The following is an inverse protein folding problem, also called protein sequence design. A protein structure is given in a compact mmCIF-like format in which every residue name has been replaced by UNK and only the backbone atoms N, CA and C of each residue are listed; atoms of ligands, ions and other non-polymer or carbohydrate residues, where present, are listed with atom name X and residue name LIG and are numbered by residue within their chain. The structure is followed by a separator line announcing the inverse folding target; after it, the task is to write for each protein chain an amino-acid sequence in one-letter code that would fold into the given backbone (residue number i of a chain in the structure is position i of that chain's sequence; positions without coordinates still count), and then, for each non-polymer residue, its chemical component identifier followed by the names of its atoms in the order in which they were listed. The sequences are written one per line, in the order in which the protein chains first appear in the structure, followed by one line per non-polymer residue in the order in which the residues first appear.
data_IF_964293972478
#
_entry.id   IF_964293972478
#
_cell.length_a   1.000
_cell.length_b   1.000
_cell.length_c   1.000
_cell.angle_alpha   90.00
_cell.angle_beta   90.00
_cell.angle_gamma   90.00
#
_symmetry.space_group_name_H-M   'P 1'
#
loop_
_entity.id
_entity.type
_entity.pdbx_description
1 polymer ?
#
# COMPACT_ATOMS: atom_id res chain seq x y z
N UNK A 1 -2.12 -25.63 31.85
CA UNK A 1 -2.83 -25.73 32.88
C UNK A 1 -4.33 -26.96 32.99
N UNK A 2 -4.04 -27.58 31.77
CA UNK A 2 -5.71 -28.39 31.18
C UNK A 2 -4.95 -29.72 31.15
N UNK A 3 -4.16 -30.04 30.63
CA UNK A 3 -3.38 -31.17 30.76
C UNK A 3 -3.47 -32.46 31.75
N UNK A 4 -3.17 -31.33 33.47
CA UNK A 4 -3.10 -32.22 34.87
C UNK A 4 -4.65 -32.21 35.16
N UNK A 5 -5.71 -31.54 34.86
CA UNK A 5 -6.60 -32.11 35.14
C UNK A 5 -7.71 -33.32 34.57
N UNK A 6 -6.97 -33.63 33.15
CA UNK A 6 -7.52 -35.14 32.43
C UNK A 6 -6.80 -36.12 32.76
N UNK A 7 -5.33 -35.77 33.01
CA UNK A 7 -4.72 -37.06 34.30
C UNK A 7 -5.12 -37.44 34.87
N UNK A 8 -6.21 -36.46 36.04
CA UNK A 8 -5.89 -36.83 37.09
C UNK A 8 -7.63 -37.12 37.09
N UNK A 9 -8.83 -36.97 36.44
CA UNK A 9 -9.76 -37.47 36.39
C UNK A 9 -9.57 -38.97 35.69
N UNK A 10 -9.06 -38.90 34.69
CA UNK A 10 -8.13 -40.78 34.16
C UNK A 10 -8.09 -41.80 35.22
N UNK A 11 -6.91 -41.08 36.19
CA UNK A 11 -6.53 -41.80 37.44
C UNK A 11 -7.31 -41.47 38.53
N UNK A 12 -9.15 -41.14 38.30
CA UNK A 12 -9.54 -41.08 39.54
C UNK A 12 -10.46 -42.01 38.79
N UNK A 13 -10.95 -42.23 37.47
CA UNK A 13 -11.83 -43.30 37.43
C UNK A 13 -11.42 -44.67 36.81
N UNK A 14 -9.54 -44.83 36.70
CA UNK A 14 -9.02 -46.05 37.35
C UNK A 14 -9.08 -46.99 37.98
N UNK A 15 -8.84 -45.84 39.37
CA UNK A 15 -8.69 -46.22 41.10
C UNK A 15 -9.73 -47.27 41.21
N UNK A 16 -11.33 -46.85 40.95
CA UNK A 16 -12.31 -47.51 41.64
C UNK A 16 -12.39 -48.64 40.66
N UNK A 17 -11.94 -48.89 39.55
CA UNK A 17 -11.67 -50.20 38.88
C UNK A 17 -10.90 -51.42 38.85
N UNK A 18 -9.82 -50.52 39.60
CA UNK A 18 -8.53 -51.22 39.91
C UNK A 18 -8.34 -52.14 41.68
N UNK A 19 -9.35 -51.03 41.89
CA UNK A 19 -9.45 -51.43 43.98
C UNK A 19 -10.69 -52.46 43.92
N UNK A 20 -11.46 -52.53 43.20
CA UNK A 20 -12.71 -53.48 42.63
C UNK A 20 -11.80 -55.00 42.45
N UNK A 21 -11.11 -54.83 41.52
CA UNK A 21 -10.20 -56.36 40.97
C UNK A 21 -9.16 -56.67 42.19
N UNK A 22 -8.79 -55.45 43.05
CA UNK A 22 -7.91 -56.15 43.83
C UNK A 22 -8.53 -56.73 45.27
N UNK A 23 -9.77 -56.04 45.60
CA UNK A 23 -10.82 -56.40 46.56
C UNK A 23 -11.61 -57.48 46.23
N UNK A 24 -11.53 -57.85 45.10
CA UNK A 24 -12.28 -59.17 44.97
C UNK A 24 -11.27 -60.42 44.78
N UNK A 25 -10.69 -60.58 45.94
CA UNK A 25 -9.83 -61.58 46.30
C UNK A 25 -10.09 -62.95 45.34
N UNK A 26 -8.59 -63.20 45.25
CA UNK A 26 -8.77 -64.87 44.24
C UNK A 26 -9.29 -66.07 45.11
N UNK A 27 -10.07 -66.67 44.38
CA UNK A 27 -9.79 -67.92 43.94
C UNK A 27 -10.13 -68.42 42.86
N UNK A 28 -9.38 -69.17 42.11
CA UNK A 28 -9.93 -69.92 40.89
C UNK A 28 -10.77 -68.94 39.94
N UNK A 29 -10.15 -68.49 39.27
CA UNK A 29 -10.35 -67.58 37.97
C UNK A 29 -10.67 -68.88 36.77
N UNK A 30 -11.61 -68.60 36.09
CA UNK A 30 -11.98 -69.88 35.17
C UNK A 30 -12.13 -68.47 33.52
N UNK A 31 -11.70 -69.11 32.95
CA UNK A 31 -11.54 -68.06 31.39
C UNK A 31 -12.66 -67.87 30.92
N UNK A 32 -13.38 -67.68 31.48
CA UNK A 32 -14.76 -67.18 31.43
C UNK A 32 -15.35 -65.88 32.10
N UNK A 33 -15.01 -66.12 33.40
CA UNK A 33 -15.14 -64.83 34.54
C UNK A 33 -13.95 -63.38 33.53
N UNK A 34 -12.58 -64.10 33.44
CA UNK A 34 -12.34 -63.32 32.79
C UNK A 34 -12.31 -62.55 31.48
N UNK A 35 -13.16 -63.28 30.30
CA UNK A 35 -13.59 -63.25 28.83
C UNK A 35 -14.93 -61.56 29.35
N UNK A 36 -15.60 -62.25 30.23
CA UNK A 36 -17.06 -61.76 31.35
C UNK A 36 -16.11 -60.07 31.55
N UNK A 37 -15.17 -60.01 32.48
CA UNK A 37 -14.17 -58.58 32.68
C UNK A 37 -13.94 -58.07 31.42
N UNK A 38 -12.99 -58.66 30.70
CA UNK A 38 -12.67 -58.23 29.91
C UNK A 38 -13.97 -57.23 28.94
N UNK A 39 -14.87 -58.05 28.36
CA UNK A 39 -15.66 -57.38 27.96
C UNK A 39 -16.64 -56.04 28.73
N UNK A 40 -16.84 -56.29 29.94
CA UNK A 40 -17.36 -54.92 30.92
C UNK A 40 -15.94 -53.97 30.89
N UNK A 41 -14.63 -54.07 30.52
CA UNK A 41 -13.84 -52.83 30.71
C UNK A 41 -13.84 -52.30 29.08
N UNK A 42 -14.07 -52.96 27.97
CA UNK A 42 -13.92 -52.46 26.91
C UNK A 42 -15.26 -52.01 26.32
N UNK A 43 -16.40 -52.39 27.23
CA UNK A 43 -17.70 -51.07 27.16
C UNK A 43 -17.50 -49.94 27.85
N UNK A 44 -17.01 -49.88 29.19
CA UNK A 44 -16.68 -48.68 29.48
C UNK A 44 -15.62 -47.87 28.71
N UNK A 45 -14.53 -48.55 28.18
CA UNK A 45 -13.80 -47.63 27.31
C UNK A 45 -14.22 -46.74 25.74
N UNK A 46 -15.12 -47.71 25.48
CA UNK A 46 -16.01 -47.13 24.25
C UNK A 46 -17.20 -46.32 24.75
N UNK A 47 -17.94 -46.10 25.95
CA UNK A 47 -18.84 -45.53 26.40
C UNK A 47 -17.81 -43.98 26.92
N UNK A 48 -16.78 -43.94 27.42
CA UNK A 48 -15.68 -42.84 28.00
C UNK A 48 -15.24 -42.08 26.55
N UNK A 49 -15.09 -43.12 25.39
CA UNK A 49 -14.60 -42.06 24.12
C UNK A 49 -16.00 -41.57 23.38
N UNK A 50 -17.01 -42.06 23.54
CA UNK A 50 -18.29 -41.50 23.35
C UNK A 50 -18.63 -40.33 23.95
N UNK A 51 -18.59 -40.43 25.12
CA UNK A 51 -18.46 -39.19 26.15
C UNK A 51 -17.44 -38.23 26.07
N UNK A 52 -16.32 -38.54 25.69
CA UNK A 52 -15.38 -37.50 25.40
C UNK A 52 -15.57 -37.24 24.16
N UNK A 53 -15.73 -37.52 22.78
CA UNK A 53 -16.25 -36.65 21.18
C UNK A 53 -17.83 -36.27 22.12
N UNK A 54 -18.38 -36.61 22.28
CA UNK A 54 -20.04 -35.73 22.27
C UNK A 54 -19.21 -34.10 23.44
N UNK A 55 -18.84 -34.68 24.71
CA UNK A 55 -18.46 -32.99 25.36
C UNK A 55 -17.15 -32.59 24.64
N UNK A 56 -16.33 -33.00 23.55
CA UNK A 56 -15.48 -32.02 22.87
C UNK A 56 -16.23 -31.53 22.03
N UNK A 57 -17.24 -31.91 21.06
CA UNK A 57 -18.48 -31.76 20.07
C UNK A 57 -19.08 -30.28 20.92
N UNK A 58 -19.43 -30.51 22.14
CA UNK A 58 -20.69 -29.29 22.72
C UNK A 58 -19.51 -28.67 23.28
N UNK A 59 -18.51 -28.57 24.06
CA UNK A 59 -17.73 -28.00 24.18
C UNK A 59 -16.93 -26.87 23.18
N UNK A 60 -16.58 -27.32 21.92
CA UNK A 60 -16.52 -26.50 21.07
C UNK A 60 -17.70 -25.75 20.41
N UNK A 61 -18.86 -26.16 20.30
CA UNK A 61 -19.99 -25.28 20.20
C UNK A 61 -20.15 -24.30 21.51
N UNK A 62 -19.55 -24.53 22.81
CA UNK A 62 -19.59 -23.54 23.47
C UNK A 62 -18.26 -22.61 23.27
N UNK A 63 -17.34 -23.08 23.00
CA UNK A 63 -16.35 -22.24 22.93
C UNK A 63 -16.07 -21.42 21.90
N UNK A 64 -16.98 -21.47 20.51
CA UNK A 64 -17.32 -20.78 19.87
C UNK A 64 -17.86 -18.67 20.11
N UNK A 65 -18.49 -18.99 21.41
CA UNK A 65 -19.16 -17.84 21.72
C UNK A 65 -18.64 -16.97 22.58
N UNK A 66 -17.30 -17.42 23.45
CA UNK A 66 -16.37 -16.02 24.50
C UNK A 66 -15.50 -15.25 23.45
N UNK A 67 -15.11 -16.48 22.78
CA UNK A 67 -13.53 -15.84 21.76
C UNK A 67 -13.65 -14.81 20.95
N UNK A 68 -14.74 -14.40 20.18
CA UNK A 68 -14.80 -13.45 19.21
C UNK A 68 -15.07 -12.19 20.25
N UNK A 69 -15.44 -11.70 21.17
CA UNK A 69 -15.53 -10.53 22.03
C UNK A 69 -14.07 -9.50 22.56
N UNK A 70 -13.13 -11.64 23.08
CA UNK A 70 -11.85 -11.22 23.46
C UNK A 70 -10.63 -10.79 22.28
N UNK A 71 -10.83 -11.56 21.53
CA UNK A 71 -10.25 -11.40 20.13
C UNK A 71 -10.45 -9.95 19.38
N UNK A 72 -11.65 -9.21 19.22
CA UNK A 72 -12.16 -8.20 18.50
C UNK A 72 -11.01 -6.97 19.46
N UNK A 73 -11.20 -7.00 20.31
CA UNK A 73 -10.67 -5.92 21.76
C UNK A 73 -9.35 -6.25 21.55
N UNK A 74 -8.59 -7.64 21.28
CA UNK A 74 -7.30 -7.30 21.08
C UNK A 74 -6.75 -6.74 19.89
N UNK A 75 -7.45 -7.14 18.42
CA UNK A 75 -7.00 -6.95 17.14
C UNK A 75 -6.96 -5.40 16.98
N UNK A 76 -7.92 -4.82 17.80
CA UNK A 76 -8.04 -3.25 17.56
C UNK A 76 -7.06 -2.84 18.70
N UNK A 77 -6.69 -3.18 19.69
CA UNK A 77 -5.44 -3.02 20.07
C UNK A 77 -4.24 -2.84 19.30
N UNK A 78 -4.58 -3.74 18.69
CA UNK A 78 -3.00 -3.95 17.47
C UNK A 78 -2.80 -3.36 16.99
N UNK A 79 -4.26 -3.35 15.87
CA UNK A 79 -4.29 -1.67 14.76
C UNK A 79 -4.01 -0.88 15.19
N UNK A 80 -4.36 -0.44 16.54
CA UNK A 80 -4.10 1.20 17.00
C UNK A 80 -2.58 1.06 17.53
N UNK A 81 -1.87 0.09 17.91
CA UNK A 81 -0.32 -0.19 18.24
C UNK A 81 0.92 0.31 16.93
N UNK A 82 -0.21 -0.45 15.63
CA UNK A 82 0.24 -0.32 14.41
C UNK A 82 0.35 0.80 13.84
N UNK A 83 -0.81 1.59 14.09
CA UNK A 83 -1.47 3.08 12.99
C UNK A 83 -0.32 3.98 14.22
N UNK A 84 -0.01 3.87 15.29
CA UNK A 84 0.95 4.76 16.70
C UNK A 84 2.37 4.67 15.99
N UNK A 85 2.72 3.37 15.42
CA UNK A 85 4.02 3.47 14.91
C UNK A 85 4.34 3.60 13.90
N UNK A 86 3.16 3.81 12.83
CA UNK A 86 3.22 4.35 11.38
C UNK A 86 3.31 6.29 11.87
N UNK A 87 2.59 6.71 11.99
CA UNK A 87 2.67 7.82 12.91
C UNK A 87 3.28 8.45 12.98
N UNK A 88 4.36 7.67 14.22
CA UNK A 88 5.92 8.06 14.98
C UNK A 88 6.60 8.35 13.96
N UNK A 89 6.62 7.29 12.76
CA UNK A 89 7.79 7.02 11.60
C UNK A 89 7.56 8.38 10.61
N UNK A 90 6.19 8.09 10.64
CA UNK A 90 5.75 9.77 9.74
C UNK A 90 6.30 10.98 10.19
N UNK A 91 5.70 11.42 11.36
CA UNK A 91 6.72 12.40 12.10
C UNK A 91 8.14 12.54 12.30
N UNK A 92 8.70 11.35 12.72
CA UNK A 92 10.18 11.67 12.49
C UNK A 92 11.07 11.94 11.01
N UNK A 93 10.38 11.59 9.96
CA UNK A 93 10.24 11.85 8.25
C UNK A 93 9.84 13.20 8.26
N UNK A 94 8.94 13.86 8.56
CA UNK A 94 8.92 15.26 8.42
C UNK A 94 9.00 16.01 9.31
N UNK A 95 9.91 15.40 10.53
CA UNK A 95 10.66 16.86 10.97
C UNK A 95 12.34 16.50 10.45
N UNK A 96 12.45 15.53 9.84
CA UNK A 96 13.37 15.82 8.80
C UNK A 96 13.42 16.34 7.60
N UNK A 97 12.55 16.54 6.98
CA UNK A 97 11.95 17.45 5.90
C UNK A 97 11.77 19.04 6.34
N UNK A 98 11.69 18.95 7.52
CA UNK A 98 10.89 20.65 7.75
C UNK A 98 12.39 21.22 8.11
N UNK A 99 13.31 20.36 8.76
CA UNK A 99 14.92 20.76 9.57
C UNK A 99 15.69 21.03 8.03
N UNK A 100 15.72 19.67 7.37
CA UNK A 100 16.22 20.45 6.05
C UNK A 100 15.58 21.65 5.03
N UNK A 101 14.29 21.61 5.12
CA UNK A 101 13.70 23.06 4.26
C UNK A 101 14.29 23.90 4.80
N UNK A 102 14.23 24.61 6.32
CA UNK A 102 14.63 25.47 7.31
C UNK A 102 16.24 25.60 7.46
N UNK A 103 17.35 24.63 7.69
CA UNK A 103 18.49 24.57 7.17
C UNK A 103 19.25 24.77 6.16
N UNK A 104 18.32 24.42 5.02
CA UNK A 104 18.98 24.29 3.66
C UNK A 104 18.77 24.93 2.76
N UNK A 105 16.97 24.97 2.89
CA UNK A 105 16.54 25.41 1.27
C UNK A 105 16.10 27.08 1.83
N UNK A 106 16.05 27.62 2.53
CA UNK A 106 15.22 29.17 3.60
C UNK A 106 16.97 29.71 3.25
N UNK A 107 17.86 29.06 3.65
CA UNK A 107 18.80 30.32 3.42
C UNK A 107 19.91 30.48 2.45
N UNK A 108 19.54 29.50 1.50
CA UNK A 108 19.99 29.17 0.11
C UNK A 108 18.83 30.00 -0.76
N UNK A 109 17.60 30.60 -0.33
CA UNK A 109 17.00 31.30 -0.71
C UNK A 109 16.95 32.87 -0.57
N UNK A 110 17.07 32.96 0.43
CA UNK A 110 17.68 34.35 1.09
C UNK A 110 18.96 34.66 0.75
N UNK A 111 19.95 33.68 0.57
CA UNK A 111 21.51 33.98 0.19
C UNK A 111 21.25 34.68 -1.48
N UNK A 112 20.47 34.05 -1.84
CA UNK A 112 19.76 34.25 -3.50
C UNK A 112 19.66 35.50 -3.80
N UNK A 113 18.41 35.98 -2.51
CA UNK A 113 17.58 36.80 -2.57
C UNK A 113 19.03 37.99 -2.06
N UNK A 114 19.75 38.23 -1.24
CA UNK A 114 20.55 38.99 -0.60
C UNK A 114 21.46 39.16 -2.00
N UNK A 115 22.12 38.75 -2.81
CA UNK A 115 22.79 38.66 -3.86
C UNK A 115 22.20 38.87 -5.15
N UNK A 116 20.90 39.16 -5.17
CA UNK A 116 20.68 40.00 -6.41
C UNK A 116 20.35 41.43 -5.58
N UNK A 117 20.28 41.43 -4.25
CA UNK A 117 19.95 43.04 -3.60
C UNK A 117 21.47 43.71 -3.76
N UNK A 118 22.40 43.12 -3.38
CA UNK A 118 23.93 43.55 -3.33
C UNK A 118 24.28 43.88 -4.88
N UNK A 119 23.97 42.93 -5.87
CA UNK A 119 23.94 43.48 -7.54
C UNK A 119 23.28 44.67 -7.63
N UNK A 120 21.97 44.82 -7.11
CA UNK A 120 21.55 45.95 -7.34
C UNK A 120 21.76 46.98 -6.80
N UNK A 121 22.41 47.29 -5.97
CA UNK A 121 22.81 48.51 -4.94
C UNK A 121 24.36 48.33 -5.22
N UNK A 122 25.10 47.49 -5.70
CA UNK A 122 26.34 47.74 -6.96
C UNK A 122 26.14 48.54 -8.24
N UNK A 123 24.67 47.71 -8.93
CA UNK A 123 25.02 48.52 -10.39
C UNK A 123 23.89 50.09 -9.87
N UNK A 124 23.14 50.31 -9.08
CA UNK A 124 22.22 51.59 -8.12
C UNK A 124 23.26 52.90 -7.64
N UNK A 125 24.50 52.36 -6.49
CA UNK A 125 24.75 52.73 -5.97
C UNK A 125 26.33 53.79 -6.69
N UNK A 126 26.72 54.32 -5.91
CA UNK A 126 27.61 55.62 -5.87
C UNK A 126 28.33 55.41 -7.48
N UNK A 127 28.77 53.91 -8.29
CA UNK A 127 29.56 53.90 -9.14
C UNK A 127 29.21 54.54 -10.58
N UNK A 128 28.18 54.68 -10.56
CA UNK A 128 27.44 55.93 -11.77
C UNK A 128 27.34 57.31 -11.36
N UNK A 129 28.18 57.38 -10.35
CA UNK A 129 28.00 59.07 -9.59
C UNK A 129 29.61 58.94 -10.67
N UNK A 130 29.43 59.48 -11.72
CA UNK A 130 30.64 60.08 -12.31
C UNK A 130 31.80 60.91 -11.44
N UNK A 131 32.67 60.10 -10.99
CA UNK A 131 33.93 60.88 -10.04
C UNK A 131 33.66 62.62 -10.48
N UNK A 132 33.73 63.35 -9.54
CA UNK A 132 33.51 64.88 -9.76
C UNK A 132 34.08 65.39 -11.07
N UNK A 133 33.09 65.20 -11.77
CA UNK A 133 32.85 66.11 -13.18
C UNK A 133 33.86 67.31 -13.09
N UNK A 134 34.80 67.39 -14.30
CA UNK A 134 35.92 68.12 -14.55
C UNK A 134 34.64 69.15 -15.46
N UNK A 135 34.94 70.55 -14.67
CA UNK A 135 33.23 71.09 -15.20
C UNK A 135 34.58 72.14 -16.78
N UNK A 136 33.55 71.67 -17.88
CA UNK A 136 33.66 72.71 -19.02
C UNK A 136 32.97 73.34 -19.32
N UNK A 137 32.95 74.72 -19.30
CA UNK A 137 32.26 75.63 -19.68
C UNK A 137 30.80 75.50 -19.85
N UNK A 138 29.85 76.41 -19.86
CA UNK A 138 29.26 78.04 -19.39
C UNK A 138 29.29 78.23 -20.35
N UNK A 139 27.45 78.39 -20.69
CA UNK A 139 26.49 78.99 -21.32
C UNK A 139 26.16 78.53 -22.76
N UNK A 140 25.08 78.42 -22.98
CA UNK A 140 24.02 79.23 -22.79
C UNK A 140 22.58 78.16 -22.59
N UNK A 141 21.47 79.18 -22.20
CA UNK A 141 19.98 79.37 -22.43
C UNK A 141 19.38 77.91 -21.87
N UNK A 142 18.25 78.15 -21.67
CA UNK A 142 17.23 78.02 -21.24
C UNK A 142 15.89 77.05 -22.18
N UNK A 143 15.14 76.11 -22.19
CA UNK A 143 13.87 75.58 -22.56
C UNK A 143 13.89 74.45 -22.22
N UNK A 144 13.45 73.80 -20.96
CA UNK A 144 12.60 72.62 -20.76
C UNK A 144 11.54 72.69 -21.68
N UNK A 145 11.37 71.69 -22.35
CA UNK A 145 10.08 71.05 -22.50
C UNK A 145 10.13 69.44 -22.27
N UNK A 146 9.22 69.06 -21.52
CA UNK A 146 8.60 67.47 -20.76
C UNK A 146 7.60 66.67 -21.95
N UNK A 147 8.49 66.02 -22.33
CA UNK A 147 7.48 64.85 -23.62
C UNK A 147 8.07 63.84 -23.81
N UNK A 148 7.67 63.08 -22.57
CA UNK A 148 7.71 61.27 -22.40
C UNK A 148 6.48 60.77 -23.59
N UNK A 149 7.14 59.63 -24.16
CA UNK A 149 6.64 58.66 -25.01
C UNK A 149 7.80 57.30 -25.42
N UNK A 150 7.90 56.13 -24.84
CA UNK A 150 7.59 55.07 -25.50
C UNK A 150 8.58 54.63 -26.31
N UNK A 151 9.89 53.97 -26.65
CA UNK A 151 10.15 53.57 -27.22
C UNK A 151 11.72 52.66 -26.37
N UNK A 152 11.00 51.54 -25.53
CA UNK A 152 11.59 50.71 -25.04
C UNK A 152 11.02 49.48 -24.73
N UNK A 153 9.48 48.80 -24.94
CA UNK A 153 8.98 47.81 -24.75
C UNK A 153 8.36 46.25 -25.80
N UNK A 154 9.66 46.17 -26.47
CA UNK A 154 9.60 45.09 -27.47
C UNK A 154 10.22 43.74 -27.17
N UNK A 155 11.05 43.70 -26.40
CA UNK A 155 12.21 43.04 -26.36
C UNK A 155 11.93 42.10 -24.88
N UNK A 156 11.47 42.82 -23.62
CA UNK A 156 11.22 41.79 -22.19
C UNK A 156 10.26 41.36 -22.32
N UNK A 157 8.82 41.95 -23.01
CA UNK A 157 7.50 41.77 -23.42
C UNK A 157 7.27 39.89 -23.88
N UNK A 158 8.14 39.99 -25.45
CA UNK A 158 8.26 38.47 -25.85
C UNK A 158 9.08 37.58 -25.21
N UNK A 159 9.71 37.86 -24.39
CA UNK A 159 10.55 36.57 -23.74
C UNK A 159 9.87 36.33 -22.49
N UNK A 160 8.80 37.49 -21.63
CA UNK A 160 8.17 36.82 -20.72
C UNK A 160 6.53 36.19 -21.59
N UNK A 161 6.36 36.08 -22.25
CA UNK A 161 5.37 35.26 -22.89
C UNK A 161 5.64 34.42 -23.85
N UNK A 162 7.17 33.99 -24.28
CA UNK A 162 7.72 32.60 -24.57
C UNK A 162 7.72 31.80 -22.99
N UNK A 163 7.89 32.28 -22.02
CA UNK A 163 8.12 31.76 -20.55
C UNK A 163 6.90 31.60 -20.15
N UNK A 164 5.95 32.40 -20.54
CA UNK A 164 4.43 31.93 -20.27
C UNK A 164 3.78 30.90 -21.04
N UNK A 165 4.14 30.49 -22.10
CA UNK A 165 3.78 29.48 -22.91
C UNK A 165 4.44 28.03 -22.91
N UNK A 166 5.56 28.06 -22.17
CA UNK A 166 6.84 26.90 -21.54
C UNK A 166 5.66 26.31 -20.22
N UNK A 167 5.26 27.73 -19.47
CA UNK A 167 4.42 27.10 -18.32
C UNK A 167 2.75 26.83 -18.44
N UNK A 168 2.72 26.94 -19.68
CA UNK A 168 1.08 26.59 -19.94
C UNK A 168 1.18 25.29 -20.25
N UNK A 169 2.19 24.81 -21.05
CA UNK A 169 2.56 23.41 -21.45
C UNK A 169 2.66 22.63 -20.32
N UNK A 170 2.85 23.24 -19.31
CA UNK A 170 3.66 22.24 -17.81
C UNK A 170 2.70 22.43 -17.01
N UNK A 171 1.32 22.45 -17.41
CA UNK A 171 0.31 22.80 -16.34
C UNK A 171 -0.07 21.24 -16.19
N UNK A 172 0.89 20.15 -15.33
CA UNK A 172 0.18 19.07 -15.59
C UNK A 172 -1.71 19.53 -15.13
N UNK A 173 -2.34 18.48 -15.37
CA UNK A 173 -3.61 18.46 -15.48
C UNK A 173 -4.36 18.57 -14.20
N UNK A 174 -4.71 19.55 -12.93
CA UNK A 174 -5.57 19.11 -11.45
C UNK A 174 -6.10 17.59 -11.68
N UNK A 175 -6.08 16.87 -10.85
CA UNK A 175 -6.91 15.64 -10.77
C UNK A 175 -8.20 16.12 -11.06
N UNK A 176 -8.67 16.03 -12.34
CA UNK A 176 -10.14 16.75 -12.55
C UNK A 176 -11.08 15.75 -11.49
N UNK A 177 -12.13 16.62 -10.64
CA UNK A 177 -13.10 16.47 -9.86
C UNK A 177 -13.68 14.69 -10.69
N UNK A 178 -14.29 14.02 -9.97
CA UNK A 178 -14.84 12.48 -10.83
C UNK A 178 -16.08 13.21 -11.28
N UNK A 179 -16.65 13.08 -12.92
CA UNK A 179 -17.91 12.90 -13.18
C UNK A 179 -18.07 11.36 -13.66
N UNK A 180 -19.15 10.73 -13.87
CA UNK A 180 -19.15 9.63 -14.58
C UNK A 180 -18.67 8.62 -13.84
N UNK A 181 -19.00 8.13 -12.78
CA UNK A 181 -18.82 6.63 -11.29
C UNK A 181 -18.91 5.33 -12.39
N UNK A 182 -19.00 5.37 -13.52
CA UNK A 182 -19.93 4.40 -13.96
C UNK A 182 -18.79 3.47 -15.51
N UNK A 183 -17.95 4.15 -15.53
CA UNK A 183 -17.35 3.76 -16.73
C UNK A 183 -15.84 3.80 -16.86
N UNK A 184 -14.97 3.86 -15.91
CA UNK A 184 -13.80 3.74 -15.67
C UNK A 184 -13.49 2.20 -14.44
N UNK A 185 -12.50 1.41 -14.85
CA UNK A 185 -12.24 0.48 -14.09
C UNK A 185 -10.86 0.19 -13.53
N UNK A 186 -10.22 0.20 -12.25
CA UNK A 186 -8.90 0.17 -11.58
C UNK A 186 -8.24 -1.29 -12.23
N UNK A 187 -7.71 -1.29 -12.94
CA UNK A 187 -6.74 -2.34 -12.95
C UNK A 187 -5.39 -2.59 -12.41
N UNK A 188 -4.96 -3.90 -11.27
CA UNK A 188 -3.66 -3.89 -11.13
C UNK A 188 -3.24 -4.66 -11.38
N UNK A 189 -1.58 -4.55 -11.65
CA UNK A 189 -0.97 -5.71 -12.24
C UNK A 189 -0.34 -6.07 -11.22
N UNK A 190 -0.04 -7.65 -10.69
CA UNK A 190 0.69 -8.26 -9.62
C UNK A 190 2.14 -8.56 -10.80
N UNK A 191 3.17 -7.89 -10.12
CA UNK A 191 4.15 -8.29 -10.93
C UNK A 191 5.05 -9.26 -10.10
N UNK A 192 5.92 -10.13 -11.19
CA UNK A 192 7.16 -11.01 -10.57
C UNK A 192 7.58 -11.08 -9.22
N UNK A 193 8.26 -9.56 -9.56
CA UNK A 193 8.89 -8.41 -8.68
C UNK A 193 8.26 -8.59 -7.18
N UNK A 194 7.12 -9.30 -6.40
CA UNK A 194 6.55 -8.67 -5.84
C UNK A 194 5.76 -7.17 -5.70
N UNK A 195 6.22 -6.43 -7.16
CA UNK A 195 5.17 -5.03 -7.18
C UNK A 195 3.82 -4.83 -7.85
N UNK A 196 2.94 -4.09 -7.03
CA UNK A 196 1.79 -4.47 -7.73
C UNK A 196 1.69 -2.71 -8.51
N UNK A 197 1.36 -2.53 -9.57
CA UNK A 197 0.98 -1.51 -10.38
C UNK A 197 -0.43 -1.21 -10.49
N UNK A 198 -1.21 -0.11 -9.85
CA UNK A 198 -2.38 0.36 -10.57
C UNK A 198 -2.67 1.19 -11.30
N UNK A 199 -3.81 0.97 -12.42
CA UNK A 199 -3.98 1.94 -13.28
C UNK A 199 -4.98 1.71 -13.48
N UNK A 200 -5.93 2.98 -14.12
CA UNK A 200 -7.64 3.59 -14.42
C UNK A 200 -7.67 3.39 -15.70
N UNK A 201 -8.33 2.55 -16.51
CA UNK A 201 -8.64 2.49 -17.76
C UNK A 201 -9.76 2.65 -17.68
N UNK A 202 -10.78 3.38 -19.24
CA UNK A 202 -12.01 3.20 -19.50
C UNK A 202 -12.71 1.68 -19.88
N UNK A 203 -13.73 1.98 -19.54
CA UNK A 203 -14.06 0.35 -20.30
C UNK A 203 -14.11 -0.17 -21.10
N UNK A 204 -14.62 1.08 -22.39
CA UNK A 204 -14.06 0.82 -24.35
C UNK A 204 -12.71 1.08 -24.64
N UNK A 205 -11.54 1.02 -23.37
CA UNK A 205 -10.11 0.89 -23.97
C UNK A 205 -10.23 -0.30 -24.57
N UNK A 206 -9.63 -0.57 -25.73
CA UNK A 206 -8.72 -1.78 -25.81
C UNK A 206 -7.77 -2.50 -25.56
N UNK A 207 -7.54 -4.39 -25.18
CA UNK A 207 -6.90 -4.93 -24.50
C UNK A 207 -5.44 -4.23 -24.61
N UNK A 208 -4.95 -4.56 -25.73
CA UNK A 208 -3.61 -4.16 -26.50
C UNK A 208 -2.83 -3.00 -25.45
N UNK A 209 -3.99 -1.99 -24.49
CA UNK A 209 -3.28 -0.76 -23.87
C UNK A 209 -2.89 -1.51 -22.51
N UNK A 210 -3.57 -3.06 -22.12
CA UNK A 210 -2.77 -3.07 -21.00
C UNK A 210 -0.98 -3.73 -21.20
N UNK A 211 -1.11 -4.76 -22.15
CA UNK A 211 0.35 -4.90 -22.82
C UNK A 211 1.38 -4.12 -23.18
N UNK A 212 0.45 -2.85 -23.61
CA UNK A 212 1.36 -1.86 -24.08
C UNK A 212 2.08 -1.13 -22.27
N UNK A 213 0.70 -0.99 -21.53
CA UNK A 213 1.29 -0.92 -20.65
C UNK A 213 2.21 -1.72 -19.58
N UNK A 214 2.04 -3.24 -19.57
CA UNK A 214 2.76 -4.28 -18.87
C UNK A 214 4.34 -4.09 -20.01
N UNK A 215 4.55 -3.46 -20.91
CA UNK A 215 5.53 -3.57 -21.58
C UNK A 215 6.67 -2.13 -21.25
N UNK A 216 5.46 -1.05 -21.12
CA UNK A 216 6.43 0.14 -20.67
C UNK A 216 7.11 0.17 -19.00
N UNK A 217 6.26 -1.05 -18.06
CA UNK A 217 7.15 -1.49 -16.83
C UNK A 217 8.21 -2.23 -16.56
N UNK A 218 8.73 -2.22 -18.04
CA UNK A 218 9.37 -3.50 -17.95
C UNK A 218 9.43 -5.18 -17.91
N UNK A 219 8.02 -5.09 -18.44
CA UNK A 219 7.84 -6.79 -18.89
C UNK A 219 7.37 -7.07 -20.22
N UNK A 220 8.28 -7.67 -21.13
CA UNK A 220 8.02 -7.93 -22.80
C UNK A 220 7.00 -8.93 -22.68
N UNK A 221 6.31 -8.73 -23.78
CA UNK A 221 4.69 -9.54 -23.89
C UNK A 221 5.35 -10.93 -24.72
N UNK A 222 7.00 -10.65 -25.07
CA UNK A 222 7.47 -11.90 -25.70
C UNK A 222 8.02 -13.11 -24.61
N UNK A 223 8.02 -12.25 -23.26
CA UNK A 223 8.45 -13.21 -22.19
C UNK A 223 7.10 -13.64 -21.17
N UNK A 224 6.36 -12.31 -21.01
CA UNK A 224 5.39 -12.72 -19.87
C UNK A 224 3.66 -12.57 -20.64
N UNK A 225 2.82 -12.92 -20.04
CA UNK A 225 1.67 -12.76 -20.55
C UNK A 225 0.95 -12.36 -19.35
N UNK A 226 -0.09 -11.89 -19.51
CA UNK A 226 -1.19 -11.23 -18.43
C UNK A 226 -2.37 -12.11 -17.90
N UNK A 227 -2.87 -12.85 -16.82
CA UNK A 227 -3.41 -13.87 -16.88
C UNK A 227 -4.69 -12.81 -15.56
N UNK A 228 -5.84 -13.74 -15.43
CA UNK A 228 -7.24 -12.85 -14.47
C UNK A 228 -6.88 -13.69 -13.09
N UNK A 229 -6.87 -13.34 -11.96
CA UNK A 229 -6.70 -14.04 -10.47
C UNK A 229 -8.17 -15.37 -10.99
N UNK A 230 -9.04 -15.26 -10.82
CA UNK A 230 -9.72 -15.99 -10.77
C UNK A 230 -11.20 -16.01 -11.95
N UNK A 231 -11.20 -17.20 -12.19
CA UNK A 231 -10.52 -18.40 -12.89
C UNK A 231 -9.54 -18.11 -12.88
N UNK A 232 -8.16 -18.51 -13.43
CA UNK A 232 -6.74 -18.23 -13.75
C UNK A 232 -7.27 -18.60 -15.07
N UNK A 233 -7.03 -17.18 -16.17
CA UNK A 233 -7.10 -17.67 -17.46
C UNK A 233 -5.80 -16.59 -18.20
N UNK A 234 -5.18 -17.04 -19.18
CA UNK A 234 -4.76 -16.04 -19.78
C UNK A 234 -5.09 -15.03 -20.83
N UNK A 235 -4.82 -14.12 -20.72
CA UNK A 235 -5.84 -12.85 -21.67
C UNK A 235 -5.21 -12.93 -22.81
N UNK A 236 -5.66 -13.41 -23.99
CA UNK A 236 -5.25 -13.59 -25.43
C UNK A 236 -5.22 -12.31 -25.98
N UNK A 237 -3.98 -12.24 -26.80
CA UNK A 237 -3.84 -10.39 -27.35
C UNK A 237 -4.54 -10.82 -28.53
N UNK A 238 -5.54 -11.04 -28.75
CA UNK A 238 -6.69 -10.64 -30.26
C UNK A 238 -6.80 -9.00 -29.65
N UNK A 239 -6.48 -8.98 -31.06
CA UNK A 239 -6.57 -7.44 -31.20
C UNK A 239 -8.29 -7.32 -31.81
N UNK A 240 -8.02 -5.59 -30.77
CA UNK A 240 -9.75 -5.11 -31.36
C UNK A 240 -10.95 -5.64 -29.94
N UNK A 241 -10.45 -6.21 -29.11
CA UNK A 241 -11.76 -6.71 -28.04
C UNK A 241 -11.31 -5.49 -26.94
N UNK A 242 -12.84 -4.75 -26.63
CA UNK A 242 -12.35 -4.00 -25.40
C UNK A 242 -12.49 -4.46 -23.78
N UNK A 243 -11.89 -4.28 -22.96
CA UNK A 243 -11.63 -4.51 -21.52
C UNK A 243 -13.08 -5.12 -20.99
N UNK A 244 -14.57 -4.37 -21.43
CA UNK A 244 -15.84 -4.73 -21.44
C UNK A 244 -15.86 -6.29 -21.90
N UNK A 245 -15.55 -6.18 -22.80
CA UNK A 245 -15.84 -7.88 -24.11
C UNK A 245 -14.77 -8.76 -22.87
N UNK A 246 -13.64 -8.56 -22.52
CA UNK A 246 -12.75 -9.24 -21.20
C UNK A 246 -13.59 -10.07 -20.54
N UNK A 247 -14.40 -8.99 -20.14
CA UNK A 247 -15.02 -9.57 -18.55
C UNK A 247 -14.48 -8.64 -17.63
N UNK A 248 -13.55 -7.81 -17.81
CA UNK A 248 -13.02 -6.49 -16.77
C UNK A 248 -14.26 -5.44 -16.44
N UNK A 249 -15.45 -5.78 -16.39
CA UNK A 249 -16.38 -4.81 -16.34
C UNK A 249 -16.31 -4.24 -14.36
N UNK A 250 -15.48 -4.58 -13.70
CA UNK A 250 -15.18 -4.37 -12.33
C UNK A 250 -13.66 -3.62 -11.82
N UNK A 251 -13.21 -3.05 -10.62
CA UNK A 251 -11.86 -3.49 -10.47
C UNK A 251 -11.12 -4.55 -10.15
N UNK A 252 -10.45 -5.31 -11.07
CA UNK A 252 -9.82 -6.63 -11.48
C UNK A 252 -8.44 -6.22 -11.42
N UNK A 253 -7.82 -7.86 -10.67
CA UNK A 253 -6.13 -7.50 -10.25
C UNK A 253 -6.14 -8.58 -11.77
N UNK A 254 -4.79 -8.34 -12.49
CA UNK A 254 -4.13 -9.41 -13.83
C UNK A 254 -2.89 -9.49 -12.62
N UNK A 255 -2.12 -10.70 -13.23
CA UNK A 255 -1.19 -11.07 -12.80
C UNK A 255 -0.55 -11.17 -14.15
N UNK A 256 0.92 -10.85 -14.01
CA UNK A 256 1.95 -10.82 -14.90
C UNK A 256 3.03 -12.43 -14.81
N UNK A 257 2.57 -12.78 -15.78
CA UNK A 257 3.33 -14.44 -15.53
C UNK A 257 4.09 -14.76 -16.57
N UNK A 258 5.57 -15.58 -16.60
CA UNK A 258 6.19 -15.67 -17.88
C UNK A 258 5.45 -16.51 -18.41
N UNK A 259 5.74 -16.51 -19.60
CA UNK A 259 4.46 -17.08 -20.95
C UNK A 259 5.76 -18.32 -21.29
N UNK A 260 5.10 -19.67 -21.17
CA UNK A 260 5.79 -20.79 -20.97
C UNK A 260 6.68 -20.54 -22.86
N UNK A 261 7.51 -21.13 -22.55
CA UNK A 261 8.13 -21.07 -24.34
C UNK A 261 8.22 -22.63 -24.75
N UNK A 262 7.23 -22.48 -25.89
CA UNK A 262 7.33 -23.75 -26.49
C UNK A 262 9.14 -24.30 -26.88
N UNK A 263 9.59 -24.95 -26.09
CA UNK A 263 10.34 -25.95 -26.63
C UNK A 263 10.36 -26.84 -27.92
N UNK A 264 10.63 -26.37 -28.85
CA UNK A 264 10.84 -26.89 -30.46
C UNK A 264 12.46 -27.72 -30.14
#
# INVERSE_FOLDING_TARGET
MASRGVVVVVLLSALPLLCLELRRGVPSLGIKDLMLLCGRIFLLLALLTIIIFVTTSLLNLFKSSPVYLKEDDKEEKNEKRQKLIRKKQQEAQGEKASRYLENVLKPQQEMKLKKLEERFYHMTGETWKLTHGHKLGGDEDLVLEKGSQSSSETSNREASERRNLLKLLTKVSPPAPQPAKKKVVTVALRCPSGCILRRRFYKSCSSQVLFDWMMKNGYPSSLYSLSTSFPRRPLEMEGGWSLKDLGITVDTILNVEEKERSIC
#
